data_IF_878179643103
#
_entry.id   IF_878179643103
#
_cell.length_a   1.000
_cell.length_b   1.000
_cell.length_c   1.000
_cell.angle_alpha   90.00
_cell.angle_beta   90.00
_cell.angle_gamma   90.00
#
_symmetry.space_group_name_H-M   'P 1'
#
loop_
_entity.id
_entity.type
_entity.pdbx_description
1 polymer ?
#
# COMPACT_ATOMS: atom_id res chain seq x y z
N UNK A 1 -12.38 11.00 6.25
CA UNK A 1 -12.60 10.24 5.06
C UNK A 1 -11.16 10.66 3.91
N UNK A 2 -11.50 8.93 3.58
CA UNK A 2 -9.67 8.69 2.58
C UNK A 2 -10.47 8.49 1.32
N UNK A 3 -11.65 8.55 0.66
CA UNK A 3 -11.89 8.84 -1.14
C UNK A 3 -11.82 6.89 -1.00
N UNK A 4 -12.58 5.82 -0.08
CA UNK A 4 -12.27 4.45 0.05
C UNK A 4 -13.50 3.63 -0.81
N UNK A 5 -14.41 4.41 -0.76
CA UNK A 5 -16.03 3.94 -1.24
C UNK A 5 -15.79 3.16 -2.71
N UNK A 6 -15.92 1.71 -2.48
CA UNK A 6 -15.84 0.41 -3.51
C UNK A 6 -14.20 0.41 -4.03
N UNK A 7 -13.24 0.67 -3.08
CA UNK A 7 -12.02 0.53 -3.44
C UNK A 7 -11.36 -0.25 -1.93
N UNK A 8 -10.04 -0.88 -3.04
CA UNK A 8 -9.50 -2.14 -2.01
C UNK A 8 -8.67 -2.00 -0.42
N UNK A 9 -9.28 -1.77 0.23
CA UNK A 9 -8.61 -1.40 1.47
C UNK A 9 -7.21 -2.09 1.56
N UNK A 10 -7.41 -3.64 1.49
CA UNK A 10 -6.78 -4.36 2.24
C UNK A 10 -6.33 -5.83 1.65
N UNK A 11 -5.42 -6.09 0.80
CA UNK A 11 -5.74 -7.80 0.14
C UNK A 11 -4.07 -8.48 0.95
N UNK A 12 -4.81 -9.35 1.49
CA UNK A 12 -3.64 -10.63 1.51
C UNK A 12 -3.39 -11.88 0.75
N UNK A 13 -2.01 -11.37 0.32
CA UNK A 13 -1.92 -12.41 -0.89
C UNK A 13 -0.98 -13.55 -0.24
N UNK A 14 0.26 -14.36 -1.09
CA UNK A 14 0.58 -15.49 -0.27
C UNK A 14 2.16 -14.77 0.25
N UNK A 15 2.61 -13.55 0.23
CA UNK A 15 4.11 -13.04 0.86
C UNK A 15 3.66 -12.06 1.82
N UNK A 16 1.85 -11.88 2.04
CA UNK A 16 1.56 -11.24 3.69
C UNK A 16 0.22 -9.93 2.92
N UNK A 17 0.38 -9.02 3.43
CA UNK A 17 -0.60 -8.13 3.43
C UNK A 17 -0.17 -6.63 3.24
N UNK A 18 -1.15 -6.53 1.68
CA UNK A 18 -1.12 -5.08 1.41
C UNK A 18 -2.51 -4.28 2.27
N UNK A 19 -2.39 -2.78 2.65
CA UNK A 19 -3.21 -2.19 3.45
C UNK A 19 -3.05 -0.65 2.44
N UNK A 20 -4.23 -0.50 1.83
CA UNK A 20 -4.34 1.10 0.41
C UNK A 20 -5.41 1.60 1.66
N UNK A 21 -4.86 2.89 2.23
CA UNK A 21 -5.54 3.56 3.37
C UNK A 21 -5.68 4.79 2.46
N UNK A 22 -5.20 5.29 1.60
CA UNK A 22 -6.07 6.89 1.52
C UNK A 22 -5.01 6.90 -0.16
N UNK A 23 -6.87 7.36 -0.77
CA UNK A 23 -7.06 7.17 -2.13
C UNK A 23 -7.22 8.83 -2.61
N UNK A 24 -6.61 9.22 -3.90
CA UNK A 24 -6.54 10.62 -4.03
C UNK A 24 -8.25 10.63 -4.82
N UNK A 25 -8.31 11.97 -5.15
CA UNK A 25 -9.36 12.41 -6.29
C UNK A 25 -10.04 11.54 -7.47
N UNK A 26 -8.43 10.86 -7.95
CA UNK A 26 -9.19 10.10 -9.04
C UNK A 26 -9.01 8.52 -8.86
N UNK A 27 -8.74 8.07 -7.70
CA UNK A 27 -9.19 6.54 -7.36
C UNK A 27 -7.68 6.41 -7.06
N UNK A 28 -6.75 6.93 -7.25
CA UNK A 28 -5.18 6.05 -6.96
C UNK A 28 -4.87 6.17 -5.77
N UNK A 29 -3.93 5.07 -4.84
CA UNK A 29 -3.76 5.11 -4.08
C UNK A 29 -2.87 6.17 -3.60
N UNK A 30 -2.64 6.90 -2.78
CA UNK A 30 -1.54 7.70 -1.83
C UNK A 30 -0.84 6.74 -1.33
N UNK A 31 -1.18 6.27 -0.92
CA UNK A 31 -0.27 5.56 0.06
C UNK A 31 -0.33 3.51 0.11
N UNK A 32 0.33 2.54 0.29
CA UNK A 32 0.62 1.32 0.71
C UNK A 32 1.64 1.39 1.19
N UNK A 33 1.02 0.50 2.78
CA UNK A 33 1.59 -0.16 3.59
C UNK A 33 1.33 -1.89 3.58
N UNK A 34 2.83 -2.71 3.14
CA UNK A 34 3.29 -3.67 2.97
C UNK A 34 3.67 -4.56 4.47
N UNK A 35 2.53 -5.17 4.84
CA UNK A 35 3.57 -6.74 6.05
C UNK A 35 3.80 -7.76 5.67
N UNK A 36 5.23 -8.33 5.80
CA UNK A 36 5.12 -9.38 4.71
C UNK A 36 4.91 -10.33 6.43
N UNK A 37 4.72 -11.91 5.59
CA UNK A 37 4.52 -13.25 6.79
C UNK A 37 5.79 -13.19 7.29
N UNK A 38 5.53 -13.49 9.07
CA UNK A 38 7.14 -13.97 9.45
C UNK A 38 7.84 -15.05 9.05
N UNK A 39 6.83 -16.08 8.69
CA UNK A 39 7.04 -17.44 7.95
C UNK A 39 7.19 -17.20 6.55
N UNK A 40 8.27 -17.92 5.91
CA UNK A 40 7.81 -17.57 4.53
C UNK A 40 6.92 -18.85 3.82
N UNK A 41 6.13 -19.91 4.48
CA UNK A 41 5.13 -20.26 3.95
C UNK A 41 3.75 -19.71 3.51
N UNK A 42 3.57 -20.30 2.41
CA UNK A 42 2.32 -19.68 2.27
C UNK A 42 0.86 -20.17 3.29
N UNK A 43 0.62 -18.94 3.35
CA UNK A 43 -0.51 -18.85 4.81
C UNK A 43 -2.14 -19.63 3.96
N UNK A 44 -2.58 -20.37 4.72
CA UNK A 44 -3.87 -20.51 4.91
C UNK A 44 -4.76 -18.79 5.78
N UNK A 45 -4.91 -18.46 4.83
CA UNK A 45 -5.45 -17.00 5.20
C UNK A 45 -6.51 -17.19 6.36
N UNK A 46 -6.92 -17.02 7.84
CA UNK A 46 -7.59 -17.08 8.64
C UNK A 46 -8.62 -15.99 8.26
N UNK A 47 -10.05 -16.98 8.71
CA UNK A 47 -11.39 -15.75 8.61
C UNK A 47 -10.90 -14.38 9.43
N UNK A 48 -11.14 -14.59 10.77
CA UNK A 48 -10.73 -13.47 11.30
C UNK A 48 -9.68 -12.92 11.27
N UNK A 49 -9.96 -11.39 11.48
CA UNK A 49 -8.58 -10.46 10.63
C UNK A 49 -7.52 -10.59 11.92
N UNK A 50 -7.96 -10.57 13.03
CA UNK A 50 -7.12 -10.35 13.97
C UNK A 50 -6.18 -11.72 13.99
N UNK A 51 -6.32 -13.02 13.68
CA UNK A 51 -5.49 -13.48 13.08
C UNK A 51 -4.87 -14.02 12.07
N UNK A 52 -5.41 -13.17 11.01
CA UNK A 52 -4.16 -12.56 10.06
C UNK A 52 -2.84 -11.69 10.09
N UNK A 53 -3.64 -10.93 10.94
CA UNK A 53 -2.65 -10.03 11.47
C UNK A 53 -1.70 -10.59 12.34
N UNK A 54 -1.84 -11.78 13.08
CA UNK A 54 -0.98 -12.72 13.84
C UNK A 54 -0.02 -13.15 13.05
N UNK A 55 -0.15 -13.24 11.66
CA UNK A 55 0.79 -14.28 10.86
C UNK A 55 1.55 -13.10 10.31
N UNK A 56 1.78 -12.10 10.54
CA UNK A 56 2.10 -10.43 9.96
C UNK A 56 3.59 -10.43 10.54
N UNK A 57 4.44 -10.04 9.93
CA UNK A 57 5.51 -8.87 10.66
C UNK A 57 4.91 -7.87 11.28
N UNK A 58 5.18 -7.11 12.49
CA UNK A 58 4.63 -6.24 13.02
C UNK A 58 4.85 -5.35 12.92
N UNK A 59 6.03 -4.89 12.15
CA UNK A 59 6.48 -3.98 10.93
C UNK A 59 6.21 -3.78 9.93
N UNK A 60 5.26 -2.52 9.37
CA UNK A 60 5.01 -2.70 8.01
C UNK A 60 6.09 -1.97 7.56
N UNK A 61 6.60 -1.69 5.78
CA UNK A 61 7.01 -1.27 4.97
C UNK A 61 6.04 -0.47 4.22
N UNK A 62 6.02 1.07 4.24
CA UNK A 62 5.54 1.96 3.53
C UNK A 62 5.62 2.95 2.68
N UNK A 63 5.04 2.88 1.30
CA UNK A 63 5.36 3.82 0.15
C UNK A 63 4.20 4.69 0.18
N UNK A 64 4.83 6.02 -0.21
CA UNK A 64 4.01 7.06 -0.29
C UNK A 64 3.78 7.59 -1.92
N UNK A 65 2.92 8.23 -2.48
CA UNK A 65 3.02 8.81 -3.78
C UNK A 65 2.12 9.95 -3.62
N UNK A 66 2.84 10.69 -4.41
CA UNK A 66 2.10 12.69 -4.58
C UNK A 66 1.97 12.56 -6.04
N UNK A 67 0.59 12.79 -6.63
CA UNK A 67 -0.08 13.11 -8.06
C UNK A 67 -0.38 14.17 -8.18
N UNK A 68 -0.29 14.77 -9.26
CA UNK A 68 -0.89 16.24 -10.10
C UNK A 68 -2.23 15.65 -10.32
N UNK A 69 -2.91 16.93 -10.79
CA UNK A 69 -3.45 16.63 -11.49
C UNK A 69 -5.13 15.78 -12.61
N UNK A 70 -3.54 15.40 -13.54
CA UNK A 70 -3.77 14.70 -14.24
C UNK A 70 -3.56 13.32 -13.65
N UNK A 71 -3.14 13.06 -12.42
CA UNK A 71 -3.16 11.37 -12.00
C UNK A 71 -2.00 11.35 -12.35
N UNK A 72 -0.61 12.23 -12.63
CA UNK A 72 0.61 11.04 -12.69
C UNK A 72 1.52 11.71 -11.80
N UNK A 73 2.05 10.74 -11.14
CA UNK A 73 3.41 10.60 -10.71
C UNK A 73 4.52 11.69 -10.67
N UNK A 74 4.39 12.71 -9.26
CA UNK A 74 5.24 13.65 -9.23
C UNK A 74 6.28 13.40 -8.42
N UNK A 75 5.88 12.24 -7.17
CA UNK A 75 6.98 12.22 -5.81
C UNK A 75 6.28 10.80 -5.30
N UNK A 76 7.62 10.22 -5.33
CA UNK A 76 7.93 8.38 -4.40
C UNK A 76 8.81 8.60 -3.15
N UNK A 77 7.55 8.35 -2.05
CA UNK A 77 8.74 8.28 -0.85
C UNK A 77 8.59 6.89 -0.65
N UNK A 78 9.95 6.19 -0.64
CA UNK A 78 9.90 4.79 -0.60
C UNK A 78 9.71 4.62 1.03
N UNK A 79 9.41 2.77 1.40
CA UNK A 79 10.03 2.29 2.98
C UNK A 79 11.16 3.05 3.97
N UNK A 80 11.87 3.39 3.06
CA UNK A 80 13.25 3.80 4.13
C UNK A 80 13.00 5.53 4.16
N UNK A 81 12.23 5.87 4.06
CA UNK A 81 11.37 7.42 4.05
C UNK A 81 12.65 8.77 2.37
N UNK A 82 13.18 7.42 1.51
CA UNK A 82 14.22 8.14 0.47
C UNK A 82 13.11 8.60 -0.36
N UNK A 83 13.33 10.06 -0.58
CA UNK A 83 12.21 10.88 -1.84
C UNK A 83 12.66 10.98 -2.80
N UNK A 84 11.74 10.28 -4.19
CA UNK A 84 12.08 10.98 -5.84
C UNK A 84 10.98 11.50 -6.39
N UNK A 85 11.32 12.82 -6.54
CA UNK A 85 11.34 13.64 -7.76
C UNK A 85 10.61 13.03 -8.74
N UNK A 86 9.76 12.15 -9.91
CA UNK A 86 9.70 11.94 -10.63
C UNK A 86 9.16 12.75 -11.81
N UNK A 87 10.03 13.13 -13.06
CA UNK A 87 9.47 14.14 -14.24
C UNK A 87 8.69 13.35 -14.72
N UNK A 88 7.14 13.91 -15.56
CA UNK A 88 6.62 13.39 -16.46
C UNK A 88 7.81 13.39 -17.71
N UNK A 89 7.72 12.29 -18.04
CA UNK A 89 8.30 12.73 -19.68
C UNK A 89 7.81 13.69 -20.91
N UNK A 90 8.40 14.24 -20.90
CA UNK A 90 7.77 15.55 -22.13
C UNK A 90 7.45 14.71 -23.21
N UNK A 91 6.59 14.34 -24.06
CA UNK A 91 6.05 13.89 -25.07
C UNK A 91 6.68 14.92 -26.48
#
# INVERSE_FOLDING_TARGET
EHNQCNQLIRHDDTAGSRLLHDYGLLGAALCEKRHFLQAPESPDWPLPQAERNALLEPVGLQTRWGFNALGEVLVQTDAMGNTQALQPRRR
#
